data_IF_568439909372
#
_entry.id   IF_568439909372
#
_cell.length_a   1.000
_cell.length_b   1.000
_cell.length_c   1.000
_cell.angle_alpha   90.00
_cell.angle_beta   90.00
_cell.angle_gamma   90.00
#
_symmetry.space_group_name_H-M   'P 1'
#
loop_
_entity.id
_entity.type
_entity.pdbx_description
1 polymer ?
#
# COMPACT_ATOMS: atom_id res chain seq x y z
N UNK A 1 6.80 -14.96 -12.79
CA UNK A 1 7.37 -14.63 -11.82
C UNK A 1 7.06 -13.49 -10.96
N UNK A 2 7.37 -12.80 -9.88
CA UNK A 2 7.02 -12.06 -9.36
C UNK A 2 7.25 -11.12 -9.36
N UNK A 3 6.00 -10.05 -9.52
CA UNK A 3 6.30 -8.64 -9.59
C UNK A 3 6.08 -7.85 -8.28
N UNK A 4 6.78 -6.37 -8.74
CA UNK A 4 6.94 -6.00 -7.45
C UNK A 4 6.89 -4.37 -7.89
N UNK A 5 5.84 -3.44 -6.98
CA UNK A 5 5.38 -2.28 -7.53
C UNK A 5 6.35 -1.54 -6.86
N UNK A 6 6.58 -0.24 -6.89
CA UNK A 6 6.91 1.00 -6.76
C UNK A 6 6.79 1.91 -6.84
N UNK A 7 6.61 2.60 -5.45
CA UNK A 7 5.75 3.71 -5.35
C UNK A 7 6.94 5.05 -4.98
N UNK A 8 6.52 6.18 -5.51
CA UNK A 8 7.86 7.38 -5.23
C UNK A 8 6.27 8.44 -4.48
N UNK A 9 6.86 8.40 -3.35
CA UNK A 9 6.42 9.87 -2.69
C UNK A 9 7.60 11.05 -2.00
N UNK A 10 6.49 12.28 -2.27
CA UNK A 10 7.75 13.10 -1.69
C UNK A 10 7.12 13.54 0.01
N UNK A 11 7.55 14.22 0.58
CA UNK A 11 7.29 14.64 1.83
C UNK A 11 8.45 16.14 2.23
N UNK A 12 7.93 16.91 3.30
CA UNK A 12 8.78 17.73 3.98
C UNK A 12 9.90 17.47 5.27
N UNK A 13 9.56 16.04 5.23
CA UNK A 13 10.24 15.65 6.59
C UNK A 13 9.98 14.17 6.33
N UNK A 14 11.49 13.47 6.83
CA UNK A 14 10.90 12.39 7.07
C UNK A 14 9.95 11.63 7.73
N UNK A 15 9.02 10.12 7.07
CA UNK A 15 7.56 10.05 8.23
C UNK A 15 8.42 8.79 9.26
N UNK A 16 7.66 8.59 10.30
CA UNK A 16 7.42 7.69 11.47
C UNK A 16 7.07 6.80 10.02
N UNK A 17 7.15 5.38 11.18
CA UNK A 17 6.67 4.21 10.81
C UNK A 17 5.14 3.96 10.68
N UNK A 18 4.79 5.05 11.41
CA UNK A 18 3.03 4.98 12.19
C UNK A 18 2.08 5.46 10.95
N UNK A 19 3.34 6.22 9.80
CA UNK A 19 2.75 7.17 8.68
C UNK A 19 2.75 6.58 7.64
N UNK A 20 3.75 5.63 8.09
CA UNK A 20 3.95 4.51 6.64
C UNK A 20 3.01 3.55 6.54
N UNK A 21 2.57 2.85 7.50
CA UNK A 21 1.22 2.13 7.67
C UNK A 21 0.14 2.64 6.72
N UNK A 22 0.11 3.82 6.50
CA UNK A 22 -0.95 4.48 5.61
C UNK A 22 -0.68 4.40 3.80
N UNK A 23 0.83 4.87 3.89
CA UNK A 23 1.29 3.99 2.41
C UNK A 23 1.24 2.78 1.84
N UNK A 24 1.71 1.76 2.85
CA UNK A 24 1.19 0.50 2.91
C UNK A 24 -0.08 -0.11 2.45
N UNK A 25 -0.84 0.85 3.51
CA UNK A 25 -2.68 0.39 3.13
C UNK A 25 -3.09 0.36 2.10
N UNK A 26 -2.72 2.07 1.57
CA UNK A 26 -2.70 2.47 -0.33
C UNK A 26 -2.54 1.33 -1.25
N UNK A 27 -0.69 0.92 -0.88
CA UNK A 27 -0.07 0.43 -1.78
C UNK A 27 -0.88 -1.20 -1.86
N UNK A 28 -1.92 -1.98 -0.99
CA UNK A 28 -2.28 -2.71 -0.74
C UNK A 28 -3.28 -2.73 -1.68
N UNK A 29 -4.26 -1.57 -1.48
CA UNK A 29 -5.29 -1.51 -2.33
C UNK A 29 -5.11 -1.20 -3.44
N UNK A 30 -4.10 -0.70 -3.77
CA UNK A 30 -3.58 -0.17 -5.54
C UNK A 30 -3.03 -1.60 -6.50
N UNK A 31 -2.07 -2.56 -5.10
CA UNK A 31 -1.69 -3.96 -5.81
C UNK A 31 -2.79 -4.89 -6.20
N UNK A 32 -3.94 -4.90 -5.19
CA UNK A 32 -5.10 -5.57 -5.40
C UNK A 32 -6.21 -5.06 -6.77
N UNK A 33 -6.48 -3.77 -6.54
CA UNK A 33 -6.80 -3.53 -7.84
C UNK A 33 -6.47 -3.96 -9.03
N UNK A 34 -5.00 -3.80 -9.54
CA UNK A 34 -4.32 -3.67 -10.20
C UNK A 34 -4.35 -4.98 -10.67
N UNK A 35 -3.95 -6.19 -9.72
CA UNK A 35 -3.94 -7.61 -10.16
C UNK A 35 -5.33 -7.80 -10.49
N UNK A 36 -6.48 -7.59 -10.11
CA UNK A 36 -7.64 -7.72 -10.68
C UNK A 36 -8.30 -7.46 -12.12
N UNK A 37 -7.77 -6.43 -12.28
CA UNK A 37 -8.07 -5.82 -13.40
C UNK A 37 -7.01 -5.98 -14.41
N UNK A 38 -5.76 -6.19 -14.28
CA UNK A 38 -4.77 -6.39 -15.36
C UNK A 38 -4.05 -7.85 -14.98
N UNK A 39 -4.80 -8.50 -14.78
CA UNK A 39 -4.56 -10.29 -14.18
C UNK A 39 -3.27 -10.19 -13.93
N UNK A 40 -2.59 -9.24 -13.23
CA UNK A 40 -1.20 -9.53 -12.75
C UNK A 40 -0.98 -10.30 -11.46
N UNK A 41 0.19 -10.36 -11.03
CA UNK A 41 0.38 -10.92 -9.62
C UNK A 41 1.60 -10.01 -8.90
N UNK A 42 1.50 -8.80 -8.49
CA UNK A 42 2.39 -8.19 -7.89
C UNK A 42 1.82 -8.71 -6.73
N UNK A 43 3.40 -8.99 -5.78
CA UNK A 43 3.07 -9.80 -4.35
C UNK A 43 4.56 -9.35 -3.76
N UNK A 44 4.53 -7.62 -4.10
CA UNK A 44 5.61 -7.34 -3.04
C UNK A 44 5.58 -5.78 -3.17
N UNK A 45 6.20 -5.03 -2.89
CA UNK A 45 6.37 -3.62 -2.94
C UNK A 45 7.71 -2.91 -2.16
N UNK A 46 7.63 -1.23 -2.76
CA UNK A 46 8.89 -1.14 -2.19
C UNK A 46 7.95 0.84 -2.12
N UNK A 47 8.46 1.34 -1.29
CA UNK A 47 7.44 2.82 -1.02
C UNK A 47 9.33 3.68 -1.08
N UNK A 48 9.56 4.32 -1.84
CA UNK A 48 11.00 5.20 -1.52
C UNK A 48 9.67 6.44 -1.57
N UNK A 49 10.20 6.82 -0.28
CA UNK A 49 10.06 8.28 0.17
C UNK A 49 11.53 9.42 0.15
N UNK A 50 11.09 10.38 -0.73
CA UNK A 50 12.08 11.70 -0.80
C UNK A 50 12.13 12.69 0.30
N UNK A 51 12.47 13.44 0.69
CA UNK A 51 12.25 14.38 1.37
C UNK A 51 12.98 15.70 0.60
N UNK A 52 12.61 17.02 1.27
CA UNK A 52 13.52 18.14 0.16
C UNK A 52 14.68 18.55 0.56
N UNK A 53 15.19 17.57 1.67
CA UNK A 53 16.68 17.51 2.09
C UNK A 53 17.66 16.62 0.77
N UNK A 54 16.69 16.21 0.01
CA UNK A 54 17.81 14.86 -0.51
C UNK A 54 17.79 13.80 0.39
N UNK A 55 17.14 13.35 1.27
CA UNK A 55 16.81 12.09 1.70
C UNK A 55 16.01 11.59 1.08
N UNK A 56 16.75 9.95 1.50
CA UNK A 56 15.77 8.98 1.12
C UNK A 56 15.66 8.04 2.30
N UNK A 57 14.34 7.71 2.16
CA UNK A 57 14.25 6.20 2.79
C UNK A 57 13.22 5.25 2.12
N UNK A 58 13.34 3.89 2.41
CA UNK A 58 13.58 2.96 1.45
C UNK A 58 12.31 2.03 2.33
N UNK A 59 11.23 1.83 1.79
CA UNK A 59 10.23 0.53 2.73
C UNK A 59 9.95 -0.37 2.16
N UNK A 60 10.42 -1.58 2.22
CA UNK A 60 10.39 -2.82 1.34
C UNK A 60 9.05 -3.16 2.45
N UNK A 61 7.74 -3.78 1.33
CA UNK A 61 6.74 -5.05 1.58
C UNK A 61 6.97 -6.15 1.27
N UNK A 62 7.00 -7.12 2.30
CA UNK A 62 7.45 -8.97 1.75
C UNK A 62 5.83 -9.17 1.34
N UNK A 63 5.83 -10.49 0.21
CA UNK A 63 4.60 -11.07 -0.08
C UNK A 63 3.60 -11.46 1.05
N UNK A 64 4.31 -11.92 2.62
CA UNK A 64 3.02 -11.79 3.44
C UNK A 64 2.89 -10.57 3.56
N UNK A 65 3.51 -9.44 3.88
CA UNK A 65 2.87 -8.42 5.07
C UNK A 65 1.98 -7.67 3.33
N UNK A 66 2.27 -7.44 2.41
CA UNK A 66 1.55 -7.18 1.29
C UNK A 66 0.17 -7.59 1.46
N UNK A 67 -0.10 -9.04 1.50
CA UNK A 67 -1.42 -9.75 1.58
C UNK A 67 -1.81 -9.25 2.91
N UNK A 68 -1.61 -8.99 3.83
CA UNK A 68 -1.73 -8.53 4.76
C UNK A 68 -2.50 -7.04 4.80
N UNK A 69 -1.83 -6.39 4.16
CA UNK A 69 -2.46 -5.03 4.06
C UNK A 69 -3.23 -4.93 2.75
N UNK A 70 -3.89 -5.77 1.69
CA UNK A 70 -4.84 -6.16 0.79
C UNK A 70 -6.12 -6.42 1.75
N UNK A 71 -5.76 -7.50 2.69
CA UNK A 71 -6.58 -7.84 3.52
C UNK A 71 -7.59 -6.68 4.31
N UNK A 72 -6.60 -6.54 4.90
CA UNK A 72 -6.71 -5.17 5.98
C UNK A 72 -7.75 -3.82 5.20
N UNK A 73 -7.55 -3.89 3.47
CA UNK A 73 -7.99 -3.12 2.84
C UNK A 73 -10.06 -2.97 2.80
N UNK A 74 -9.54 -4.80 2.28
CA UNK A 74 -11.21 -5.57 2.17
C UNK A 74 -12.13 -5.53 3.39
N UNK A 75 -11.68 -5.61 4.64
CA UNK A 75 -12.05 -5.46 5.45
C UNK A 75 -12.92 -4.04 5.90
N UNK A 76 -11.80 -3.28 5.56
CA UNK A 76 -12.28 -1.90 5.66
C UNK A 76 -13.54 -1.40 4.53
N UNK A 77 -13.32 -2.07 3.60
CA UNK A 77 -14.55 -1.75 1.99
C UNK A 77 -15.48 -2.75 2.95
N UNK A 78 -15.51 -3.59 3.15
CA UNK A 78 -16.94 -4.54 3.65
C UNK A 78 -17.66 -3.86 4.75
N UNK A 79 -16.81 -2.89 5.30
CA UNK A 79 -17.57 -2.33 6.83
C UNK A 79 -17.98 -1.26 6.29
N UNK A 80 -17.84 -0.90 4.77
CA UNK A 80 -18.12 0.65 4.66
C UNK A 80 -19.03 0.30 3.71
N UNK A 81 -19.56 -0.83 2.89
CA UNK A 81 -20.82 -1.05 2.55
C UNK A 81 -21.55 -2.02 3.61
N UNK A 82 -21.01 -2.48 4.52
CA UNK A 82 -22.86 -2.54 5.82
C UNK A 82 -23.13 -1.50 6.36
N UNK A 83 -22.28 -0.18 6.66
CA UNK A 83 -22.51 0.89 7.00
C UNK A 83 -23.60 1.14 5.89
N UNK A 84 -23.18 1.10 4.81
CA UNK A 84 -24.20 2.10 3.69
C UNK A 84 -25.36 0.79 3.55
N UNK A 85 -25.77 -0.03 3.85
CA UNK A 85 -26.91 -0.67 3.70
C UNK A 85 -28.05 -0.56 5.04
N UNK A 86 -27.52 -0.31 5.71
CA UNK A 86 -28.00 0.39 7.15
C UNK A 86 -28.73 1.67 6.93
N UNK A 87 -28.35 2.59 5.89
CA UNK A 87 -28.27 3.86 5.92
C UNK A 87 -30.17 3.68 4.93
#
# INVERSE_FOLDING_TARGET
GKETIIDFKQANRPKKIDYIQDYFLQLGAYTLAHNFVHKTNITSGIILLCTVDNLFQEFEISDTELLMYQNLFLGRLKKFNDLKKIS
#
